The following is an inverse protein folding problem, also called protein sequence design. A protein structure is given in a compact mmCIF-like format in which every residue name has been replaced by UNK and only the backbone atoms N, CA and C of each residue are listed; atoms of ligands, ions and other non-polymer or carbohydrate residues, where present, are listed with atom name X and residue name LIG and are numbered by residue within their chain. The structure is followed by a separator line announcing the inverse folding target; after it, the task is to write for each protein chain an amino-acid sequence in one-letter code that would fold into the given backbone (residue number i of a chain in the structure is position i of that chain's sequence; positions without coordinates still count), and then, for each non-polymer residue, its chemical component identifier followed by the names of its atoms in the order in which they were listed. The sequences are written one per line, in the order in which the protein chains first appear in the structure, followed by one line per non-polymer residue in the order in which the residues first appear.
data_IF_952575335938
#
_entry.id   IF_952575335938
#
_cell.length_a   1.000
_cell.length_b   1.000
_cell.length_c   1.000
_cell.angle_alpha   90.00
_cell.angle_beta   90.00
_cell.angle_gamma   90.00
#
_symmetry.space_group_name_H-M   'P 1'
#
loop_
_entity.id
_entity.type
_entity.pdbx_description
1 polymer ?
#
# COMPACT_ATOMS: atom_id res chain seq x y z
N UNK A 1 -9.14 75.51 23.06
CA UNK A 1 -8.76 74.06 22.34
C UNK A 1 -9.76 72.74 22.71
N UNK A 2 -11.09 72.98 22.33
CA UNK A 2 -12.08 71.94 22.52
C UNK A 2 -12.51 71.69 21.34
N UNK A 3 -11.98 69.66 21.53
CA UNK A 3 -12.34 68.86 20.22
C UNK A 3 -13.54 67.95 20.73
N UNK A 4 -14.49 68.17 19.72
CA UNK A 4 -16.14 67.49 19.79
C UNK A 4 -15.72 66.20 19.88
N UNK A 5 -16.58 65.06 20.72
CA UNK A 5 -16.65 63.78 20.31
C UNK A 5 -18.13 63.35 20.10
N UNK A 6 -18.52 63.25 18.82
CA UNK A 6 -19.65 62.98 18.73
C UNK A 6 -19.34 61.06 18.84
N UNK A 7 -20.61 60.70 19.22
CA UNK A 7 -21.31 59.50 19.57
C UNK A 7 -21.25 58.21 18.06
N UNK A 8 -20.27 57.35 17.73
CA UNK A 8 -20.93 56.90 16.51
C UNK A 8 -21.75 55.97 16.41
N UNK A 9 -22.83 55.70 15.99
CA UNK A 9 -23.57 55.21 15.61
C UNK A 9 -23.32 53.63 15.47
N UNK A 10 -23.86 52.55 15.51
CA UNK A 10 -23.81 51.21 15.13
C UNK A 10 -24.42 50.94 14.58
N UNK A 11 -24.42 50.00 12.99
CA UNK A 11 -25.57 49.74 12.11
C UNK A 11 -25.22 48.15 12.43
N UNK A 12 -26.61 47.83 12.62
CA UNK A 12 -26.84 46.54 13.25
C UNK A 12 -27.57 46.20 11.80
N UNK A 13 -26.41 45.13 11.26
CA UNK A 13 -26.63 43.69 10.59
C UNK A 13 -25.65 43.38 9.37
N UNK A 14 -24.93 42.68 10.06
CA UNK A 14 -24.05 41.89 9.14
C UNK A 14 -24.70 41.28 8.05
N UNK A 15 -23.97 41.14 6.63
CA UNK A 15 -24.75 39.93 5.64
C UNK A 15 -24.32 38.70 6.26
N UNK A 16 -25.11 37.68 5.47
CA UNK A 16 -24.74 36.74 6.02
C UNK A 16 -24.58 35.82 4.99
N UNK A 17 -22.91 35.77 5.25
CA UNK A 17 -21.92 34.93 4.63
C UNK A 17 -21.82 33.66 5.04
N UNK A 18 -22.81 32.57 4.33
CA UNK A 18 -22.47 31.20 4.74
C UNK A 18 -20.98 31.03 4.04
N UNK A 19 -20.41 30.62 5.30
CA UNK A 19 -18.90 30.82 5.41
C UNK A 19 -18.99 28.97 5.45
N UNK A 20 -18.25 28.39 3.62
CA UNK A 20 -18.12 27.38 3.56
C UNK A 20 -16.59 27.07 4.67
N UNK A 21 -16.73 25.87 5.98
CA UNK A 21 -15.36 25.66 6.29
C UNK A 21 -14.62 25.47 5.75
N UNK A 22 -13.32 26.19 5.52
CA UNK A 22 -12.08 25.85 4.91
C UNK A 22 -11.21 24.72 6.47
N UNK A 23 -11.30 23.50 5.73
CA UNK A 23 -10.59 23.05 6.59
C UNK A 23 -9.48 23.55 7.09
N UNK A 24 -8.64 23.46 8.53
CA UNK A 24 -7.42 24.22 8.77
C UNK A 24 -6.35 23.85 7.90
N UNK A 25 -6.24 23.14 7.08
CA UNK A 25 -5.03 22.49 6.34
C UNK A 25 -4.72 23.03 4.95
N UNK A 26 -6.29 23.74 4.34
CA UNK A 26 -5.99 24.19 2.54
C UNK A 26 -5.95 23.70 1.59
N UNK A 27 -5.90 21.99 1.99
CA UNK A 27 -6.07 21.12 0.68
C UNK A 27 -7.52 20.49 0.35
N UNK A 28 -7.80 20.93 -0.82
CA UNK A 28 -8.92 20.66 -1.66
C UNK A 28 -8.83 19.19 -1.82
N UNK A 29 -10.66 19.22 -1.75
CA UNK A 29 -11.27 17.95 -1.68
C UNK A 29 -10.44 17.05 -2.66
N UNK A 30 -10.21 16.72 -2.91
CA UNK A 30 -9.45 14.92 -3.35
C UNK A 30 -10.02 14.13 -2.83
N UNK A 31 -11.21 13.45 -3.50
CA UNK A 31 -11.91 11.89 -3.12
C UNK A 31 -10.64 11.49 -3.39
N UNK A 32 -9.72 10.90 -3.40
CA UNK A 32 -8.39 10.64 -3.16
C UNK A 32 -8.74 8.66 -3.67
N UNK A 33 -10.04 8.05 -2.69
CA UNK A 33 -10.66 7.36 -2.41
C UNK A 33 -11.73 7.18 -3.68
N UNK A 34 -12.36 6.41 -4.62
CA UNK A 34 -13.10 5.91 -5.13
C UNK A 34 -14.14 5.17 -4.26
N UNK A 35 -15.41 5.23 -3.92
CA UNK A 35 -15.93 4.17 -3.19
C UNK A 35 -15.86 3.03 -3.61
N UNK A 36 -15.25 1.60 -3.12
CA UNK A 36 -15.18 0.68 -3.87
C UNK A 36 -16.60 0.19 -4.06
N UNK A 37 -16.72 -0.55 -5.26
CA UNK A 37 -18.34 -0.79 -5.48
C UNK A 37 -18.51 -1.96 -4.92
N UNK A 38 -19.83 -2.50 -4.54
CA UNK A 38 -20.37 -3.48 -3.67
C UNK A 38 -20.39 -4.94 -4.60
N UNK A 39 -19.46 -5.72 -4.53
CA UNK A 39 -19.09 -6.76 -5.31
C UNK A 39 -19.88 -8.33 -4.65
N UNK A 40 -20.11 -9.06 -6.08
CA UNK A 40 -20.75 -10.18 -5.74
C UNK A 40 -20.40 -11.09 -4.80
N UNK A 41 -21.10 -11.96 -3.73
CA UNK A 41 -20.00 -13.20 -3.19
C UNK A 41 -19.98 -14.30 -3.92
N UNK A 42 -18.69 -14.23 -4.48
CA UNK A 42 -18.45 -16.20 -4.93
C UNK A 42 -18.25 -16.59 -3.67
N UNK A 43 -19.32 -18.04 -3.89
CA UNK A 43 -18.97 -19.05 -2.83
C UNK A 43 -18.14 -20.10 -3.05
N UNK A 44 -17.14 -19.74 -1.79
CA UNK A 44 -15.86 -20.74 -2.12
C UNK A 44 -16.00 -22.03 -1.26
N UNK A 45 -16.32 -23.09 -1.91
CA UNK A 45 -16.68 -24.37 -1.00
C UNK A 45 -15.78 -25.21 -2.59
N UNK A 46 -14.60 -25.71 -2.65
CA UNK A 46 -13.80 -27.00 -3.16
C UNK A 46 -13.16 -26.52 -4.47
N UNK A 47 -11.64 -26.31 -4.45
CA UNK A 47 -10.81 -26.38 -5.41
C UNK A 47 -9.66 -26.55 -5.08
N UNK A 48 -9.48 -27.95 -4.49
CA UNK A 48 -8.30 -28.64 -4.61
C UNK A 48 -7.21 -28.77 -5.43
N UNK A 49 -6.58 -27.39 -5.71
CA UNK A 49 -5.31 -27.86 -7.03
C UNK A 49 -4.18 -28.90 -6.62
N UNK A 50 -3.63 -29.99 -7.24
CA UNK A 50 -2.88 -30.62 -7.04
C UNK A 50 -1.42 -30.00 -6.80
N UNK A 51 -0.67 -30.19 -6.24
CA UNK A 51 0.58 -29.41 -6.30
C UNK A 51 1.77 -30.56 -7.50
N UNK A 52 1.94 -30.03 -8.40
CA UNK A 52 2.83 -30.41 -8.84
C UNK A 52 4.38 -29.63 -8.77
N UNK A 53 5.16 -30.30 -7.97
CA UNK A 53 6.41 -30.04 -7.49
C UNK A 53 7.51 -30.06 -8.87
N UNK A 54 7.72 -28.87 -9.54
CA UNK A 54 8.68 -28.81 -10.49
C UNK A 54 9.98 -27.68 -10.16
N UNK A 55 10.67 -28.17 -9.49
CA UNK A 55 12.26 -26.99 -9.21
C UNK A 55 12.53 -26.46 -10.43
N UNK A 56 11.64 -24.92 -10.91
CA UNK A 56 12.61 -24.69 -12.04
C UNK A 56 13.55 -23.03 -11.44
N UNK A 57 14.96 -23.10 -12.02
CA UNK A 57 15.28 -22.26 -11.92
C UNK A 57 14.85 -20.76 -12.05
N UNK A 58 15.35 -19.88 -10.46
CA UNK A 58 14.58 -18.66 -10.55
C UNK A 58 14.48 -17.83 -10.98
N UNK A 59 13.73 -17.78 -12.35
CA UNK A 59 13.45 -16.55 -13.02
C UNK A 59 13.21 -15.11 -12.38
N UNK A 60 14.01 -14.53 -12.86
CA UNK A 60 14.21 -12.68 -12.27
C UNK A 60 12.75 -12.69 -11.60
N UNK A 61 12.92 -11.70 -10.54
CA UNK A 61 11.94 -11.75 -9.64
C UNK A 61 10.46 -10.63 -11.01
N UNK A 62 9.69 -10.79 -10.71
CA UNK A 62 8.22 -10.02 -11.12
C UNK A 62 7.48 -9.48 -10.16
N UNK A 63 7.51 -8.15 -9.61
CA UNK A 63 6.82 -7.79 -8.43
C UNK A 63 5.45 -7.20 -9.06
N UNK A 64 4.54 -7.57 -8.37
CA UNK A 64 3.34 -6.73 -8.32
C UNK A 64 2.85 -6.05 -6.66
N UNK A 65 2.54 -4.66 -7.36
CA UNK A 65 1.83 -3.75 -6.39
C UNK A 65 0.60 -3.88 -6.56
N UNK A 66 -0.35 -4.55 -5.02
CA UNK A 66 -1.38 -4.45 -5.16
C UNK A 66 -1.84 -2.76 -4.47
N UNK A 67 -2.65 -2.43 -5.04
CA UNK A 67 -3.30 -0.92 -4.92
C UNK A 67 -1.56 0.03 -5.25
N UNK A 68 -2.26 0.53 -6.03
CA UNK A 68 -1.35 1.88 -7.12
C UNK A 68 -1.89 3.14 -6.32
N UNK A 69 -2.45 3.91 -5.53
CA UNK A 69 -2.51 4.95 -4.92
C UNK A 69 -1.47 5.24 -4.47
N UNK A 70 -1.62 6.08 -3.76
CA UNK A 70 -0.19 7.33 -3.48
C UNK A 70 1.39 6.74 -3.43
N UNK A 71 1.08 5.42 -1.70
CA UNK A 71 2.12 5.21 -1.70
C UNK A 71 2.87 4.12 -3.06
N UNK A 72 1.52 3.15 -3.30
CA UNK A 72 1.62 1.79 -4.35
C UNK A 72 2.45 2.73 -5.79
N UNK A 73 2.24 4.06 -6.07
CA UNK A 73 2.42 4.77 -7.62
C UNK A 73 4.32 4.49 -6.75
N UNK A 74 4.64 5.02 -5.48
CA UNK A 74 6.56 5.19 -5.70
C UNK A 74 6.74 4.17 -5.38
N UNK A 75 5.92 2.70 -4.91
CA UNK A 75 6.60 1.31 -4.87
C UNK A 75 6.84 1.15 -6.05
N UNK A 76 6.13 1.67 -7.02
CA UNK A 76 5.83 1.11 -8.91
C UNK A 76 6.95 1.68 -9.04
N UNK A 77 7.58 3.27 -8.94
CA UNK A 77 8.36 4.07 -9.67
C UNK A 77 10.26 2.73 -9.10
N UNK A 78 9.81 3.16 -7.58
CA UNK A 78 11.07 2.58 -6.82
C UNK A 78 11.28 0.89 -7.25
N UNK A 79 10.68 0.58 -7.52
CA UNK A 79 10.94 -0.99 -7.83
C UNK A 79 11.24 -1.12 -9.33
N UNK A 80 10.86 -0.28 -10.21
CA UNK A 80 10.54 -0.05 -11.90
C UNK A 80 12.36 0.06 -12.12
N UNK A 81 13.23 0.72 -11.03
CA UNK A 81 14.16 0.46 -11.27
C UNK A 81 15.36 -0.77 -11.13
N UNK A 82 15.37 -1.94 -10.31
CA UNK A 82 16.02 -3.07 -10.50
C UNK A 82 14.65 -3.97 -10.97
N UNK A 83 13.71 -4.11 -11.26
CA UNK A 83 12.50 -5.20 -11.49
C UNK A 83 11.84 -4.78 -12.42
N UNK A 84 11.06 -6.06 -13.17
CA UNK A 84 9.63 -5.90 -13.98
C UNK A 84 8.42 -5.69 -12.69
N UNK A 85 7.55 -4.70 -13.09
CA UNK A 85 6.81 -4.18 -11.97
C UNK A 85 5.22 -4.01 -12.79
N UNK A 86 4.29 -5.38 -12.34
CA UNK A 86 2.61 -5.01 -12.53
C UNK A 86 1.79 -4.30 -11.67
N UNK A 87 1.96 -3.16 -11.80
CA UNK A 87 0.56 -2.66 -10.93
C UNK A 87 -0.79 -2.89 -11.13
N UNK A 88 -1.41 -3.15 -9.75
CA UNK A 88 -2.69 -3.76 -10.25
C UNK A 88 -3.54 -2.50 -9.57
N UNK A 89 -4.86 -2.37 -9.43
CA UNK A 89 -5.89 -1.32 -8.88
C UNK A 89 -7.38 -1.84 -9.28
N UNK A 90 -7.92 -2.02 -8.45
CA UNK A 90 -9.65 -2.00 -9.03
C UNK A 90 -10.19 -0.54 -9.97
N UNK A 91 -9.44 0.28 -9.23
CA UNK A 91 -9.64 1.82 -9.88
C UNK A 91 -9.24 1.73 -11.82
N UNK A 92 -10.31 1.54 -12.44
CA UNK A 92 -9.93 1.83 -14.49
C UNK A 92 -9.58 3.03 -14.34
N UNK A 93 -9.82 4.38 -14.13
CA UNK A 93 -8.95 5.98 -13.68
C UNK A 93 -8.02 5.97 -13.37
N UNK A 94 -7.72 5.19 -12.54
CA UNK A 94 -6.00 5.04 -11.46
C UNK A 94 -5.37 4.42 -12.66
N UNK A 95 -5.72 3.24 -13.09
CA UNK A 95 -4.72 2.79 -14.08
C UNK A 95 -4.49 3.06 -14.84
N UNK A 96 -5.85 3.84 -15.99
CA UNK A 96 -5.80 5.10 -17.18
C UNK A 96 -4.28 5.72 -17.11
N UNK A 97 -4.86 6.56 -15.68
CA UNK A 97 -3.78 7.83 -15.58
C UNK A 97 -2.21 7.35 -15.38
N UNK A 98 -2.07 5.85 -14.86
CA UNK A 98 -0.86 5.72 -14.26
C UNK A 98 -0.13 4.95 -15.59
N UNK A 99 -0.83 4.58 -16.68
CA UNK A 99 -0.26 3.99 -18.03
C UNK A 99 0.30 5.15 -18.71
N UNK A 100 -0.23 6.68 -18.54
CA UNK A 100 0.25 7.54 -19.24
C UNK A 100 1.36 7.69 -18.32
N UNK A 101 1.32 8.08 -17.29
CA UNK A 101 2.81 8.60 -16.67
C UNK A 101 4.10 7.81 -16.62
N UNK A 102 3.93 6.58 -16.44
CA UNK A 102 4.85 5.42 -17.05
C UNK A 102 4.87 4.66 -18.79
N UNK A 103 4.37 5.47 -19.39
CA UNK A 103 4.42 4.99 -20.45
C UNK A 103 5.55 4.95 -21.66
N UNK A 104 6.55 5.76 -20.69
CA UNK A 104 8.03 5.34 -21.66
C UNK A 104 8.80 4.08 -20.72
N UNK A 105 8.17 3.94 -19.25
CA UNK A 105 8.83 2.73 -18.73
C UNK A 105 8.74 0.89 -19.04
N UNK A 106 9.30 0.65 -19.58
CA UNK A 106 8.92 -0.51 -20.34
C UNK A 106 9.02 -1.75 -19.09
N UNK A 107 9.62 -1.20 -18.12
CA UNK A 107 9.69 -2.59 -17.21
C UNK A 107 8.04 -2.49 -16.23
N UNK A 108 7.68 -1.12 -16.53
CA UNK A 108 6.27 -0.94 -15.77
C UNK A 108 4.79 -1.44 -16.72
N UNK A 109 3.83 -2.34 -16.00
CA UNK A 109 2.93 -2.55 -16.28
C UNK A 109 1.52 -2.56 -15.62
N UNK A 110 0.49 -1.90 -16.11
CA UNK A 110 -0.54 -1.74 -15.21
C UNK A 110 -1.80 -2.81 -15.56
N UNK A 111 -2.56 -3.22 -15.06
CA UNK A 111 -3.93 -4.05 -15.48
C UNK A 111 -4.28 -4.05 -13.51
N UNK A 112 -5.97 -3.95 -14.57
CA UNK A 112 -7.41 -4.39 -13.47
C UNK A 112 -7.54 -5.80 -12.95
N UNK A 113 -7.15 -6.36 -14.04
CA UNK A 113 -7.34 -7.85 -13.99
C UNK A 113 -6.81 -9.37 -13.09
N UNK A 114 -7.39 -9.37 -12.47
CA UNK A 114 -6.58 -10.59 -11.47
C UNK A 114 -6.12 -10.76 -11.53
N UNK A 115 -6.35 -12.22 -12.41
CA UNK A 115 -5.69 -13.56 -13.57
C UNK A 115 -4.13 -12.90 -14.09
N UNK A 116 -3.93 -11.70 -14.03
CA UNK A 116 -2.49 -10.71 -14.80
C UNK A 116 -1.71 -11.58 -13.71
N UNK A 117 -2.40 -11.55 -12.33
CA UNK A 117 -0.92 -11.55 -11.26
C UNK A 117 -0.55 -12.97 -10.78
N UNK A 118 -0.55 -13.71 -12.18
CA UNK A 118 -0.62 -14.95 -11.51
C UNK A 118 1.62 -15.23 -12.53
N UNK A 119 1.96 -14.36 -12.81
CA UNK A 119 3.74 -14.33 -13.46
C UNK A 119 4.02 -13.69 -12.63
N UNK A 120 3.40 -13.24 -11.33
CA UNK A 120 4.05 -12.16 -10.55
C UNK A 120 4.99 -13.21 -9.42
N UNK A 121 5.99 -13.16 -8.56
CA UNK A 121 6.50 -13.75 -7.81
C UNK A 121 6.48 -13.14 -6.78
N UNK A 122 6.43 -11.68 -6.16
CA UNK A 122 6.76 -10.74 -5.12
C UNK A 122 5.44 -10.01 -5.20
N UNK A 123 5.01 -9.96 -4.32
CA UNK A 123 3.55 -8.74 -3.81
C UNK A 123 4.04 -7.68 -3.06
N UNK A 124 3.69 -6.64 -3.13
CA UNK A 124 3.84 -5.68 -2.38
C UNK A 124 2.28 -5.03 -2.09
N UNK A 125 1.47 -4.57 -0.81
CA UNK A 125 0.18 -5.10 -0.47
C UNK A 125 0.07 -3.06 -0.36
N UNK A 126 -0.75 -2.04 -0.81
CA UNK A 126 -0.34 -0.93 -0.75
C UNK A 126 -1.84 -0.40 -0.49
N UNK A 127 -2.90 -0.75 -0.25
CA UNK A 127 -4.28 -0.60 0.09
C UNK A 127 -4.74 0.78 0.86
N UNK A 128 -5.67 0.95 0.40
CA UNK A 128 -6.16 2.02 2.22
C UNK A 128 -6.62 1.24 3.23
N UNK A 129 -6.12 1.57 4.15
CA UNK A 129 -6.07 1.34 5.75
C UNK A 129 -7.13 2.55 6.13
N UNK A 130 -8.11 2.35 6.11
CA UNK A 130 -9.08 3.51 6.82
C UNK A 130 -9.51 3.44 8.12
N UNK A 131 -10.10 4.29 8.64
CA UNK A 131 -10.57 3.90 10.25
C UNK A 131 -12.05 3.92 10.39
N UNK A 132 -12.58 2.93 11.01
CA UNK A 132 -14.14 2.64 11.16
C UNK A 132 -14.53 3.75 12.07
N UNK A 133 -15.85 4.06 11.94
CA UNK A 133 -16.50 5.05 13.14
C UNK A 133 -15.88 5.28 14.32
N UNK A 134 -15.81 4.00 15.17
CA UNK A 134 -15.31 3.45 15.95
C UNK A 134 -13.71 3.59 16.56
N UNK A 135 -13.14 4.49 15.38
CA UNK A 135 -11.91 4.05 15.18
C UNK A 135 -10.86 3.33 15.55
N UNK A 136 -11.05 2.00 14.67
CA UNK A 136 -10.72 1.05 14.57
C UNK A 136 -10.29 0.95 13.43
N UNK A 137 -8.92 -0.15 13.51
CA UNK A 137 -8.45 0.27 11.75
C UNK A 137 -9.59 -1.29 10.74
N UNK A 138 -10.15 -0.53 9.75
CA UNK A 138 -10.76 -1.14 8.59
C UNK A 138 -10.12 -2.24 8.05
N UNK A 139 -9.82 -3.12 8.56
CA UNK A 139 -8.65 -4.08 7.80
C UNK A 139 -8.96 -5.14 6.17
N UNK A 140 -10.43 -4.66 5.80
CA UNK A 140 -11.41 -4.91 4.93
C UNK A 140 -10.85 -5.12 3.62
N UNK A 141 -9.78 -3.88 2.82
CA UNK A 141 -8.91 -3.86 1.98
C UNK A 141 -7.40 -4.33 1.67
N UNK A 142 -6.94 -5.05 2.79
CA UNK A 142 -5.97 -5.98 3.67
C UNK A 142 -6.51 -7.15 3.20
N UNK A 143 -7.57 -7.69 3.72
CA UNK A 143 -8.06 -9.00 3.16
C UNK A 143 -8.13 -9.16 1.82
N UNK A 144 -8.99 -8.25 1.14
CA UNK A 144 -9.11 -8.26 -0.22
C UNK A 144 -8.29 -8.98 -1.24
N UNK A 145 -6.99 -7.90 -0.71
CA UNK A 145 -5.74 -7.74 -1.30
C UNK A 145 -5.27 -9.31 -1.34
N UNK A 146 -5.11 -10.04 -0.27
CA UNK A 146 -4.93 -11.05 0.50
C UNK A 146 -5.32 -12.10 -0.24
N UNK A 147 -6.80 -12.25 -0.32
CA UNK A 147 -7.79 -12.95 -1.04
C UNK A 147 -7.24 -13.11 -2.15
N UNK A 148 -6.94 -12.30 -3.09
CA UNK A 148 -6.28 -11.82 -4.44
C UNK A 148 -5.32 -12.73 -4.26
N UNK A 149 -4.60 -12.23 -3.88
CA UNK A 149 -3.34 -12.58 -3.58
C UNK A 149 -3.20 -14.52 -3.72
N UNK A 150 -3.88 -14.65 -2.75
CA UNK A 150 -4.11 -16.27 -2.74
C UNK A 150 -4.53 -17.09 -3.67
N UNK A 151 -4.98 -16.97 -4.97
CA UNK A 151 -5.86 -17.02 -5.97
C UNK A 151 -5.12 -17.09 -6.86
N UNK A 152 -3.73 -16.30 -7.05
CA UNK A 152 -3.19 -16.38 -8.01
C UNK A 152 -1.12 -16.32 -7.67
N UNK A 153 -1.04 -16.43 -6.36
CA UNK A 153 0.35 -16.27 -5.69
C UNK A 153 0.85 -18.11 -6.17
N UNK A 154 1.69 -18.33 -6.20
CA UNK A 154 2.75 -19.97 -6.01
C UNK A 154 3.13 -19.84 -4.27
N UNK A 155 3.44 -21.20 -4.07
CA UNK A 155 3.92 -21.57 -2.63
C UNK A 155 5.84 -20.78 -3.37
N UNK A 156 6.38 -20.45 -2.33
CA UNK A 156 7.35 -19.46 -2.36
C UNK A 156 7.79 -18.09 -2.40
N UNK A 157 6.53 -17.61 -3.13
CA UNK A 157 6.27 -16.71 -3.37
C UNK A 157 6.42 -15.40 -1.86
N UNK A 158 6.78 -14.19 -2.72
CA UNK A 158 7.17 -13.27 -1.57
C UNK A 158 5.95 -12.09 -1.20
N UNK A 159 5.50 -12.04 0.06
CA UNK A 159 4.14 -11.43 0.72
C UNK A 159 4.36 -10.08 1.25
N UNK A 160 4.64 -8.65 0.95
CA UNK A 160 4.80 -8.06 1.81
C UNK A 160 3.59 -6.86 2.08
N UNK A 161 3.43 -6.41 3.25
CA UNK A 161 2.81 -5.57 3.56
C UNK A 161 3.45 -4.39 3.73
N UNK A 162 2.94 -2.89 2.62
CA UNK A 162 3.18 -1.94 2.79
C UNK A 162 2.19 -0.82 3.58
N UNK A 163 1.02 -1.48 3.32
CA UNK A 163 -0.24 -0.82 4.03
C UNK A 163 0.03 -0.40 5.77
N UNK A 164 -0.40 0.84 6.05
CA UNK A 164 -0.14 0.99 7.48
C UNK A 164 -1.17 0.22 8.34
N UNK A 165 -0.21 -0.47 9.38
CA UNK A 165 -1.29 -1.46 10.30
C UNK A 165 -1.35 -1.35 11.62
N UNK A 166 -1.94 -1.67 12.41
CA UNK A 166 -1.99 -1.76 13.76
C UNK A 166 -0.94 -2.89 14.09
N UNK A 167 -0.18 -2.61 15.52
CA UNK A 167 0.67 -3.63 15.90
C UNK A 167 0.21 -5.12 16.17
N UNK A 168 0.54 -6.15 15.54
CA UNK A 168 0.31 -7.52 15.35
C UNK A 168 -0.35 -7.96 14.20
N UNK A 169 -0.90 -7.04 13.56
CA UNK A 169 -1.79 -6.65 12.28
C UNK A 169 -1.04 -8.04 10.86
N UNK A 170 0.09 -8.05 10.41
CA UNK A 170 0.43 -8.39 9.68
C UNK A 170 0.52 -9.77 9.95
N UNK A 171 1.04 -10.17 11.46
CA UNK A 171 1.10 -11.79 11.99
C UNK A 171 -0.64 -12.34 12.16
N UNK A 172 -1.09 -11.35 12.58
CA UNK A 172 -3.00 -11.90 12.09
C UNK A 172 -3.69 -12.16 11.02
N UNK A 173 -2.83 -11.27 10.00
CA UNK A 173 -3.29 -11.24 8.83
C UNK A 173 -2.97 -12.14 7.68
N UNK A 174 -1.83 -12.18 7.10
CA UNK A 174 -0.77 -12.87 6.54
C UNK A 174 -0.17 -14.25 7.15
N UNK A 175 0.45 -14.14 8.89
CA UNK A 175 0.88 -15.18 9.33
C UNK A 175 0.04 -16.64 8.50
N UNK A 176 -1.39 -17.05 8.52
CA UNK A 176 -1.84 -17.78 8.66
C UNK A 176 -2.06 -18.67 7.15
N UNK A 177 -2.09 -17.47 6.13
CA UNK A 177 -1.73 -17.95 4.86
C UNK A 177 -0.03 -18.11 4.28
N UNK A 178 0.54 -17.48 4.69
CA UNK A 178 2.16 -17.59 5.23
C UNK A 178 2.28 -19.57 5.35
N UNK A 179 1.51 -19.41 5.83
CA UNK A 179 1.94 -20.81 6.81
C UNK A 179 0.94 -21.78 5.82
N UNK A 180 0.06 -21.66 5.65
CA UNK A 180 -0.97 -22.85 4.77
C UNK A 180 -0.32 -22.93 3.56
N UNK A 181 0.12 -21.56 2.79
CA UNK A 181 0.49 -21.79 1.45
C UNK A 181 2.39 -21.75 1.11
N UNK A 182 2.86 -21.81 1.93
CA UNK A 182 4.49 -21.43 2.39
C UNK A 182 4.70 -20.16 1.47
N UNK A 183 4.34 -18.91 1.91
CA UNK A 183 4.96 -17.84 1.38
C UNK A 183 6.07 -17.17 2.12
N UNK A 184 6.94 -16.44 1.37
CA UNK A 184 7.94 -15.70 2.43
C UNK A 184 6.47 -14.55 3.06
N UNK A 185 7.07 -14.18 4.26
CA UNK A 185 6.43 -13.01 4.50
C UNK A 185 6.46 -12.04 5.28
N UNK A 186 6.07 -10.71 5.30
CA UNK A 186 6.79 -9.65 6.36
C UNK A 186 6.18 -8.31 6.08
N UNK A 187 6.69 -7.12 6.56
CA UNK A 187 6.31 -6.10 6.94
C UNK A 187 7.02 -4.98 6.29
N UNK A 188 6.86 -3.98 5.66
CA UNK A 188 7.85 -2.74 5.22
C UNK A 188 6.72 -1.58 5.75
N UNK A 189 6.85 -1.00 6.51
CA UNK A 189 6.24 0.81 6.68
C UNK A 189 6.41 1.56 5.58
N UNK A 190 5.98 2.22 4.64
CA UNK A 190 6.06 3.41 4.48
C UNK A 190 5.92 4.55 5.14
N UNK A 191 7.25 5.51 4.74
CA UNK A 191 8.15 6.44 5.24
C UNK A 191 8.30 7.85 4.71
N UNK A 192 7.70 7.84 3.73
CA UNK A 192 7.69 9.24 2.54
C UNK A 192 6.45 10.23 3.34
N UNK A 193 6.94 11.18 3.63
CA UNK A 193 6.09 12.57 4.32
C UNK A 193 5.32 13.03 2.71
N UNK A 194 4.19 13.14 2.93
CA UNK A 194 3.66 13.40 1.67
C UNK A 194 3.88 15.08 1.16
N UNK A 195 4.18 15.91 2.20
CA UNK A 195 4.03 17.32 2.13
C UNK A 195 5.62 17.37 1.63
N UNK A 196 6.77 16.83 1.35
CA UNK A 196 8.18 16.79 0.96
C UNK A 196 8.99 16.01 -0.18
N UNK A 197 9.49 16.42 -0.49
CA UNK A 197 9.94 16.30 -1.71
C UNK A 197 11.61 15.83 -2.30
N UNK A 198 12.02 16.25 -0.69
CA UNK A 198 13.48 15.51 -0.46
C UNK A 198 13.51 15.12 1.23
N UNK A 199 14.20 14.19 1.18
CA UNK A 199 15.34 13.56 0.01
C UNK A 199 13.80 12.60 -0.78
N UNK A 200 14.63 12.21 -1.76
CA UNK A 200 13.92 11.20 -2.44
C UNK A 200 13.34 9.83 -1.68
N UNK A 201 12.77 9.07 -2.21
CA UNK A 201 11.87 8.12 -1.60
C UNK A 201 12.85 6.86 -1.14
N UNK A 202 13.69 6.86 -2.49
CA UNK A 202 14.66 5.35 -2.45
C UNK A 202 16.01 5.64 -1.37
N UNK A 203 15.89 7.11 -1.10
CA UNK A 203 17.44 7.43 -0.23
C UNK A 203 16.60 7.55 1.45
N UNK A 204 15.46 7.31 1.31
CA UNK A 204 14.81 7.21 2.85
C UNK A 204 15.11 5.70 3.95
N UNK A 205 15.88 5.54 4.64
CA UNK A 205 15.91 4.14 4.77
C UNK A 205 15.04 3.14 5.28
N UNK A 206 15.00 2.20 4.18
CA UNK A 206 13.77 1.25 4.35
C UNK A 206 14.12 0.59 5.83
N UNK A 207 12.61 0.35 6.27
CA UNK A 207 12.90 -0.69 7.34
C UNK A 207 11.86 -1.53 6.78
N UNK A 208 12.23 -3.05 7.45
CA UNK A 208 12.06 -4.10 6.54
C UNK A 208 11.82 -5.01 7.40
N UNK A 209 10.88 -6.05 7.42
CA UNK A 209 10.49 -7.19 8.57
C UNK A 209 10.13 -8.33 7.89
N UNK A 210 10.51 -9.98 8.65
CA UNK A 210 10.13 -10.72 8.01
C UNK A 210 9.21 -12.11 9.28
N UNK A 211 8.36 -12.59 8.64
CA UNK A 211 7.57 -13.58 9.56
C UNK A 211 8.58 -14.92 10.15
N UNK A 212 9.82 -14.66 10.38
CA UNK A 212 10.89 -15.95 10.52
C UNK A 212 10.48 -16.71 11.04
N UNK A 213 9.79 -16.54 12.42
CA UNK A 213 9.51 -17.82 13.40
C UNK A 213 7.81 -18.63 12.54
N UNK A 214 7.32 -18.18 11.72
CA UNK A 214 6.28 -18.52 10.84
C UNK A 214 7.05 -19.27 9.57
N UNK A 215 7.60 -18.62 8.97
CA UNK A 215 8.42 -19.12 7.20
C UNK A 215 9.78 -18.62 7.46
N UNK A 216 10.73 -19.48 8.21
CA UNK A 216 12.28 -19.09 8.35
C UNK A 216 12.60 -18.82 6.83
N UNK A 217 13.22 -17.62 6.57
CA UNK A 217 14.37 -17.04 5.37
C UNK A 217 13.26 -15.96 4.98
N UNK A 218 12.08 -15.79 5.86
CA UNK A 218 11.07 -14.14 5.08
C UNK A 218 12.43 -13.63 5.30
N UNK A 219 12.35 -12.50 6.13
CA UNK A 219 13.93 -11.77 6.69
C UNK A 219 14.78 -11.47 5.63
N UNK A 220 15.66 -12.30 5.33
CA UNK A 220 16.15 -12.68 4.00
C UNK A 220 16.07 -12.41 2.68
N UNK A 221 15.22 -12.81 2.51
CA UNK A 221 14.42 -12.71 1.07
C UNK A 221 13.50 -11.28 0.99
N UNK A 222 12.90 -11.10 1.76
CA UNK A 222 12.72 -9.80 2.04
C UNK A 222 13.64 -8.67 1.86
N UNK A 223 14.36 -8.72 2.87
CA UNK A 223 16.02 -8.19 2.96
C UNK A 223 16.60 -7.64 1.23
N UNK A 224 16.79 -9.22 0.68
CA UNK A 224 17.09 -8.78 -0.95
C UNK A 224 16.69 -8.37 -1.53
N UNK A 225 15.32 -8.06 -2.06
CA UNK A 225 14.18 -7.95 -2.50
C UNK A 225 14.61 -5.92 -2.61
N UNK A 226 14.07 -5.65 -1.15
CA UNK A 226 14.67 -3.85 -1.09
C UNK A 226 15.84 -3.60 -1.18
N UNK A 227 16.89 -4.21 -0.98
CA UNK A 227 18.31 -3.77 -0.99
C UNK A 227 18.70 -3.81 -2.45
N UNK A 228 18.20 -4.16 -3.69
CA UNK A 228 18.18 -3.80 -5.12
C UNK A 228 17.43 -2.50 -5.52
N UNK A 229 16.54 -1.96 -4.78
CA UNK A 229 16.45 -0.45 -5.26
C UNK A 229 16.17 0.71 -3.95
N UNK A 230 16.58 0.41 -2.75
CA UNK A 230 16.76 1.02 -1.80
C UNK A 230 18.10 1.18 -1.23
N UNK A 231 18.22 2.30 -1.44
CA UNK A 231 20.30 2.52 -0.89
C UNK A 231 20.55 2.17 0.52
N UNK A 232 19.55 1.83 1.54
CA UNK A 232 19.58 1.67 2.69
C UNK A 232 18.24 0.54 3.22
N UNK A 233 18.75 -0.29 3.37
CA UNK A 233 17.65 -1.15 4.27
C UNK A 233 17.89 -1.14 5.48
N UNK A 234 16.89 -1.60 6.80
CA UNK A 234 17.21 -1.85 8.15
C UNK A 234 16.28 -3.09 8.42
N UNK A 235 16.74 -4.28 8.57
CA UNK A 235 15.95 -5.35 9.25
C UNK A 235 15.94 -4.95 10.62
N UNK A 236 14.51 -5.37 11.02
CA UNK A 236 14.38 -5.42 12.45
C UNK A 236 13.59 -6.54 12.59
N UNK A 237 13.66 -7.46 13.90
CA UNK A 237 13.69 -8.86 14.48
C UNK A 237 12.15 -9.17 14.14
N UNK A 238 10.92 -8.51 13.99
CA UNK A 238 9.57 -9.11 13.72
C UNK A 238 8.80 -7.89 12.87
N UNK A 239 7.31 -8.37 12.54
CA UNK A 239 6.62 -7.13 11.94
C UNK A 239 6.32 -6.61 13.06
N UNK A 240 6.14 -6.72 14.50
CA UNK A 240 5.96 -5.97 15.33
C UNK A 240 6.54 -4.53 15.41
N UNK A 241 7.85 -4.75 15.60
CA UNK A 241 8.59 -3.74 15.35
C UNK A 241 8.53 -3.06 14.68
N UNK A 242 8.18 -3.68 13.07
CA UNK A 242 8.88 -2.49 12.09
C UNK A 242 7.22 -1.84 12.64
N UNK A 243 6.21 -2.35 12.18
CA UNK A 243 4.71 -1.71 12.62
C UNK A 243 4.67 -0.41 13.53
N UNK A 244 5.47 -1.07 14.94
CA UNK A 244 5.89 0.45 15.71
C UNK A 244 6.58 1.18 15.36
N UNK A 245 7.18 1.06 14.27
CA UNK A 245 8.18 2.57 13.45
C UNK A 245 7.28 3.49 12.97
N UNK A 246 6.14 3.08 12.16
CA UNK A 246 4.92 3.92 12.07
C UNK A 246 4.67 5.22 13.01
N UNK A 247 4.03 4.87 13.84
CA UNK A 247 4.21 6.06 14.96
C UNK A 247 4.39 6.44 16.26
#
# INVERSE_FOLDING_TARGET
MSTNINPLCFPSKLPDIRTEAIPPWGLPERSYYDLTPEDEILDFHNRKLSVEETSKAASDPIVAVIGVGYVGEQLVDNFSSGYQVLGYDVSDSRISQLKQSFQFNDRVRFTRIPRDLAVATHFLISVPTLLLPDRTVDSSYIRRALNVIANYARRGSVIVIESSVAVGMTRQLLGPLAEEHGYFAGMSPERVDPGRAEPHASAIPKIVSGLDDVVPGSLDVITKLYAEVFRRVIPVSCPEVAEMTKF
#
